data_IF_755777147624
#
_entry.id   IF_755777147624
#
_cell.length_a   1.000
_cell.length_b   1.000
_cell.length_c   1.000
_cell.angle_alpha   90.00
_cell.angle_beta   90.00
_cell.angle_gamma   90.00
#
_symmetry.space_group_name_H-M   'P 1'
#
loop_
_entity.id
_entity.type
_entity.pdbx_description
1 polymer ?
#
# COMPACT_ATOMS: atom_id res chain seq x y z
N UNK A 1 -15.55 -4.97 17.59
CA UNK A 1 -15.57 -5.51 15.82
C UNK A 1 -15.90 -5.45 15.03
N UNK A 2 -16.85 -4.63 14.51
CA UNK A 2 -16.86 -3.74 13.07
C UNK A 2 -15.89 -3.34 12.15
N UNK A 3 -15.20 -2.16 13.13
CA UNK A 3 -13.76 -1.87 12.62
C UNK A 3 -12.62 -2.82 12.14
N UNK A 4 -12.37 -3.53 12.95
CA UNK A 4 -11.03 -5.01 13.26
C UNK A 4 -11.40 -5.59 11.47
N UNK A 5 -13.05 -6.14 11.91
CA UNK A 5 -13.28 -6.71 10.36
C UNK A 5 -13.18 -5.63 8.71
N UNK A 6 -13.87 -4.60 9.41
CA UNK A 6 -13.54 -3.40 7.94
C UNK A 6 -11.74 -3.57 8.24
N UNK A 7 -10.99 -3.04 9.02
CA UNK A 7 -9.83 -3.30 8.82
C UNK A 7 -9.09 -4.36 8.01
N UNK A 8 -9.35 -5.40 8.52
CA UNK A 8 -8.72 -7.10 8.20
C UNK A 8 -9.31 -7.31 6.51
N UNK A 9 -10.01 -6.52 5.91
CA UNK A 9 -10.77 -7.06 4.69
C UNK A 9 -10.14 -5.33 3.69
N UNK A 10 -9.68 -4.74 4.32
CA UNK A 10 -9.21 -3.06 3.56
C UNK A 10 -7.96 -3.55 2.51
N UNK A 11 -8.13 -3.52 1.40
CA UNK A 11 -7.52 -3.65 0.40
C UNK A 11 -7.30 -1.83 -0.19
N UNK A 12 -5.91 -1.79 -1.33
CA UNK A 12 -5.85 -0.49 -1.62
C UNK A 12 -6.54 -0.08 -2.89
N UNK A 13 -8.03 0.78 -2.83
CA UNK A 13 -8.80 0.44 -4.42
C UNK A 13 -7.90 1.17 -5.48
N UNK A 14 -8.52 0.86 -6.54
CA UNK A 14 -8.15 1.41 -7.92
C UNK A 14 -7.89 3.01 -8.13
N UNK A 15 -6.61 3.24 -8.42
CA UNK A 15 -6.28 5.04 -7.96
C UNK A 15 -6.38 5.38 -7.24
N UNK A 16 -6.29 5.03 -5.81
CA UNK A 16 -5.85 5.22 -4.33
C UNK A 16 -4.13 5.22 -4.36
N UNK A 17 -3.95 6.30 -3.50
CA UNK A 17 -2.77 6.56 -3.50
C UNK A 17 -2.17 5.66 -2.48
N UNK A 18 -0.84 5.04 -2.46
CA UNK A 18 -0.68 4.20 -1.59
C UNK A 18 -0.21 4.82 -0.43
N UNK A 19 0.01 6.06 0.08
CA UNK A 19 -0.46 7.38 1.24
C UNK A 19 -2.23 7.04 1.81
N UNK A 20 -2.49 7.35 1.01
CA UNK A 20 -4.08 7.33 1.56
C UNK A 20 -4.62 5.96 1.85
N UNK A 21 -3.67 5.11 1.57
CA UNK A 21 -4.43 3.43 1.77
C UNK A 21 -4.30 3.43 3.12
N UNK A 22 -2.22 3.67 3.83
CA UNK A 22 -2.00 3.79 4.97
C UNK A 22 -3.17 4.90 5.46
N UNK A 23 -2.74 5.71 5.45
CA UNK A 23 -3.91 6.69 6.16
C UNK A 23 -5.40 6.20 6.97
N UNK A 24 -6.33 5.60 6.19
CA UNK A 24 -7.33 4.87 5.75
C UNK A 24 -7.29 3.34 6.83
N UNK A 25 -5.78 3.02 6.57
CA UNK A 25 -5.69 1.92 7.75
C UNK A 25 -5.38 2.37 9.35
N UNK A 26 -4.89 3.66 9.34
CA UNK A 26 -4.17 3.91 10.60
C UNK A 26 -5.68 4.57 11.12
N UNK A 27 -6.77 5.12 10.64
CA UNK A 27 -7.75 5.31 10.96
C UNK A 27 -9.09 4.59 11.29
N UNK A 28 -8.75 3.05 10.19
CA UNK A 28 -9.68 2.04 11.21
C UNK A 28 -8.95 1.09 12.17
N UNK A 29 -7.38 1.36 12.67
CA UNK A 29 -6.45 0.49 13.46
C UNK A 29 -7.02 1.30 15.03
N UNK A 30 -7.17 2.85 14.57
CA UNK A 30 -7.01 3.63 15.71
C UNK A 30 -8.28 3.17 16.85
N UNK A 31 -9.45 2.69 16.78
CA UNK A 31 -10.40 1.58 17.39
C UNK A 31 -10.42 0.26 17.51
N UNK A 32 -9.48 -0.10 16.78
CA UNK A 32 -8.85 -1.58 17.34
C UNK A 32 -8.08 -1.35 18.41
N UNK A 33 -7.94 -2.55 19.63
CA UNK A 33 -7.32 -2.47 20.67
C UNK A 33 -6.41 -3.64 19.93
N UNK A 34 -5.34 -3.47 19.06
CA UNK A 34 -4.35 -4.15 18.61
C UNK A 34 -3.56 -4.31 19.98
N UNK A 35 -2.78 -5.48 19.93
CA UNK A 35 -1.65 -5.63 20.80
C UNK A 35 -0.16 -5.12 20.31
N UNK A 36 -0.32 -5.52 18.93
CA UNK A 36 0.53 -4.91 18.32
C UNK A 36 0.59 -3.92 17.15
N UNK A 37 0.13 -2.58 17.39
CA UNK A 37 -0.34 -1.76 16.10
C UNK A 37 0.41 -2.02 14.94
N UNK A 38 2.09 -1.66 15.52
CA UNK A 38 3.16 -1.72 14.23
C UNK A 38 2.86 -2.90 13.55
N UNK A 39 2.92 -3.78 14.00
CA UNK A 39 3.45 -5.01 12.97
C UNK A 39 1.74 -5.65 12.07
N UNK A 40 0.48 -5.32 12.78
CA UNK A 40 -0.69 -5.53 12.23
C UNK A 40 -0.57 -4.81 10.80
N UNK A 41 -0.32 -2.76 11.18
CA UNK A 41 -0.69 -2.27 10.34
C UNK A 41 0.78 -2.45 8.61
N UNK A 42 1.69 -3.03 9.27
CA UNK A 42 2.49 -3.62 8.14
C UNK A 42 2.02 -5.09 7.39
N UNK A 43 1.71 -6.02 8.39
CA UNK A 43 0.92 -6.94 7.29
C UNK A 43 -0.09 -6.55 6.49
N UNK A 44 -1.22 -5.87 7.01
CA UNK A 44 -2.69 -5.19 6.66
C UNK A 44 -1.57 -4.43 5.19
N UNK A 45 -0.97 -4.22 5.61
CA UNK A 45 -0.62 -2.72 4.47
C UNK A 45 0.38 -3.42 3.55
N UNK A 46 1.09 -4.37 3.70
CA UNK A 46 1.75 -5.37 2.50
C UNK A 46 0.85 -5.97 1.54
N UNK A 47 -0.48 -6.58 2.67
CA UNK A 47 -1.70 -7.36 1.72
C UNK A 47 -2.36 -6.68 1.12
N UNK A 48 -2.72 -5.42 1.40
CA UNK A 48 -3.63 -4.85 0.80
C UNK A 48 -3.08 -4.44 -0.41
N UNK A 49 -1.88 -4.19 -0.80
CA UNK A 49 -1.22 -2.77 -1.63
C UNK A 49 -2.17 -3.55 -3.08
N UNK A 50 -2.38 -3.27 -3.94
CA UNK A 50 -2.55 -3.17 -5.33
C UNK A 50 -1.52 -3.79 -5.98
N UNK A 51 -0.61 -3.30 -6.11
CA UNK A 51 0.78 -3.62 -7.16
C UNK A 51 1.33 -4.88 -6.80
N UNK A 52 1.31 -5.86 -7.21
CA UNK A 52 2.03 -7.02 -7.13
C UNK A 52 3.57 -6.68 -7.32
N UNK A 53 3.83 -5.77 -7.68
CA UNK A 53 5.16 -5.51 -8.05
C UNK A 53 6.05 -4.93 -6.88
N UNK A 54 5.47 -3.77 -5.69
CA UNK A 54 5.77 -3.55 -4.87
C UNK A 54 5.73 -4.49 -3.66
N UNK A 55 4.44 -5.29 -3.60
CA UNK A 55 4.37 -6.23 -2.38
C UNK A 55 5.50 -7.60 -2.11
N UNK A 56 5.99 -7.69 -3.75
CA UNK A 56 6.96 -8.59 -4.00
C UNK A 56 8.33 -8.01 -3.66
N UNK A 57 9.00 -6.92 -3.68
CA UNK A 57 10.16 -6.46 -3.76
C UNK A 57 10.16 -5.88 -2.00
N UNK A 58 9.01 -5.53 -1.40
CA UNK A 58 9.16 -6.06 -0.19
C UNK A 58 9.47 -6.79 0.55
N UNK A 59 8.80 -7.89 0.36
CA UNK A 59 8.55 -9.57 1.10
C UNK A 59 10.27 -10.45 0.34
N UNK A 60 10.89 -9.75 -0.09
CA UNK A 60 11.78 -9.95 -0.22
C UNK A 60 13.38 -9.53 0.46
N UNK A 61 12.60 -8.23 1.06
CA UNK A 61 13.67 -7.90 2.38
C UNK A 61 13.78 -8.92 3.38
N UNK A 62 14.87 -9.01 3.94
CA UNK A 62 15.50 -9.71 5.09
C UNK A 62 14.45 -8.99 6.33
N UNK A 63 14.89 -7.68 6.83
CA UNK A 63 13.80 -6.79 7.69
C UNK A 63 12.82 -5.79 6.91
N UNK A 64 11.55 -6.12 7.54
CA UNK A 64 10.83 -4.43 6.86
C UNK A 64 10.31 -4.20 8.35
N UNK A 65 10.34 -2.83 7.76
CA UNK A 65 9.47 -1.71 8.60
C UNK A 65 7.95 -1.67 7.94
N UNK A 66 7.57 -0.85 8.99
CA UNK A 66 6.11 0.32 8.10
C UNK A 66 6.56 1.33 7.25
N UNK A 67 7.69 1.89 7.70
CA UNK A 67 8.22 3.00 6.84
C UNK A 67 9.13 2.42 5.69
N UNK A 68 9.83 1.09 5.83
CA UNK A 68 10.51 0.72 4.90
C UNK A 68 9.95 0.46 3.60
N UNK A 69 8.47 -0.27 4.08
CA UNK A 69 7.43 -0.65 2.99
C UNK A 69 7.02 0.28 2.25
N UNK A 70 5.99 1.61 3.33
CA UNK A 70 6.02 2.65 2.46
C UNK A 70 6.94 3.44 1.23
N UNK A 71 7.91 3.52 1.71
CA UNK A 71 9.11 3.96 1.02
C UNK A 71 9.47 3.49 -0.09
N UNK A 72 9.24 1.87 -0.21
CA UNK A 72 9.48 1.14 -1.22
C UNK A 72 8.20 0.84 -2.62
N UNK A 73 6.88 1.45 -1.99
CA UNK A 73 5.71 1.14 -2.77
C UNK A 73 5.19 2.32 -3.42
N UNK A 74 5.60 3.57 -2.43
CA UNK A 74 5.35 4.92 -2.95
C UNK A 74 6.91 5.25 -4.14
N UNK A 75 7.63 4.60 -3.75
CA UNK A 75 8.78 4.33 -5.06
C UNK A 75 8.30 3.52 -6.40
N UNK A 76 7.20 2.13 -6.31
CA UNK A 76 7.11 1.70 -7.30
C UNK A 76 5.89 2.00 -7.70
N UNK A 77 4.82 2.72 -6.75
CA UNK A 77 3.63 3.70 -7.56
C UNK A 77 4.44 4.99 -8.52
N UNK A 78 5.12 5.47 -8.16
CA UNK A 78 5.41 6.69 -8.46
C UNK A 78 6.33 5.94 -10.66
N UNK A 79 7.37 5.29 -9.95
CA UNK A 79 7.41 4.38 -11.18
C UNK A 79 6.88 4.23 -12.28
N UNK A 80 5.32 2.92 -11.80
CA UNK A 80 4.34 2.91 -12.72
C UNK A 80 3.55 4.14 -12.97
N UNK A 81 3.17 4.81 -12.23
CA UNK A 81 2.46 6.01 -12.85
C UNK A 81 3.44 6.42 -14.17
N UNK A 82 4.55 7.02 -14.06
CA UNK A 82 5.45 7.43 -14.79
C UNK A 82 5.38 6.46 -16.06
N UNK A 83 5.69 5.04 -15.83
CA UNK A 83 5.61 4.75 -17.33
C UNK A 83 4.20 4.36 -18.21
N UNK A 84 3.59 4.71 -17.27
CA UNK A 84 1.88 4.97 -17.84
C UNK A 84 1.76 6.26 -18.63
N UNK A 85 2.36 7.32 -17.86
CA UNK A 85 2.01 8.67 -18.25
C UNK A 85 3.02 8.71 -20.05
N UNK A 86 4.85 7.93 -19.67
CA UNK A 86 5.57 8.23 -21.20
C UNK A 86 4.41 7.16 -22.13
N UNK A 87 3.60 5.99 -21.87
CA UNK A 87 3.04 5.46 -22.76
C UNK A 87 1.63 6.17 -23.35
N UNK A 88 1.32 6.57 -22.54
CA UNK A 88 -0.03 7.53 -22.76
C UNK A 88 0.64 8.54 -23.96
N UNK A 89 1.75 9.00 -23.92
CA UNK A 89 2.03 10.07 -24.71
C UNK A 89 2.65 9.32 -26.18
N UNK A 90 3.17 8.72 -26.28
CA UNK A 90 3.93 7.79 -27.32
C UNK A 90 2.16 7.58 -28.21
N UNK A 91 1.02 6.92 -27.55
CA UNK A 91 -0.38 6.51 -28.23
C UNK A 91 -0.93 7.84 -29.03
N UNK A 92 -0.59 9.26 -28.05
CA UNK A 92 -1.39 10.29 -28.61
C UNK A 92 -1.09 11.14 -29.23
N UNK A 93 0.62 11.07 -29.91
CA UNK A 93 1.54 11.30 -31.27
C UNK A 93 1.02 10.59 -32.31
N UNK A 94 -0.33 9.93 -32.48
CA UNK A 94 -0.49 9.65 -34.16
C UNK A 94 -1.81 10.66 -34.16
#
# INVERSE_FOLDING_TARGET
MARRMEFHKRQQHAGESVSAFLAELRKLAQHCDFQNLEETLLDRFIGGLSSKKARRRIVAKEEVTLASALKEATATENYEREELDASRKALGHR
#
